data_IF_862653688863
#
_entry.id   IF_862653688863
#
_cell.length_a   1.000
_cell.length_b   1.000
_cell.length_c   1.000
_cell.angle_alpha   90.00
_cell.angle_beta   90.00
_cell.angle_gamma   90.00
#
_symmetry.space_group_name_H-M   'P 1'
#
loop_
_entity.id
_entity.type
_entity.pdbx_description
1 polymer ?
#
# COMPACT_ATOMS: atom_id res chain seq x y z
N UNK A 1 -7.97 -6.89 -16.70
CA UNK A 1 -8.53 -6.95 -15.11
C UNK A 1 -7.94 -7.05 -14.00
N UNK A 2 -8.03 -8.26 -14.20
CA UNK A 2 -7.87 -9.14 -13.20
C UNK A 2 -6.54 -8.95 -12.14
N UNK A 3 -5.83 -8.37 -12.52
CA UNK A 3 -4.15 -8.56 -12.33
C UNK A 3 -3.85 -7.45 -11.32
N UNK A 4 -5.17 -5.95 -11.24
CA UNK A 4 -4.56 -4.95 -10.20
C UNK A 4 -6.04 -5.23 -9.35
N UNK A 5 -6.56 -6.39 -9.63
CA UNK A 5 -7.99 -6.12 -8.58
C UNK A 5 -7.83 -6.43 -6.84
N UNK A 6 -6.58 -6.85 -6.52
CA UNK A 6 -6.13 -7.27 -5.23
C UNK A 6 -5.69 -5.90 -4.56
N UNK A 7 -4.84 -5.18 -5.51
CA UNK A 7 -3.82 -4.10 -5.26
C UNK A 7 -5.33 -2.82 -4.49
N UNK A 8 -6.19 -3.16 -6.12
CA UNK A 8 -7.41 -2.14 -5.53
C UNK A 8 -8.17 -2.27 -4.19
N UNK A 9 -8.62 -3.86 -4.51
CA UNK A 9 -9.61 -4.21 -3.19
C UNK A 9 -8.49 -4.13 -1.92
N UNK A 10 -7.17 -3.57 -1.68
CA UNK A 10 -7.00 -3.81 -0.33
C UNK A 10 -7.20 -2.37 -0.37
N UNK A 11 -5.99 -1.60 -1.19
CA UNK A 11 -6.73 0.27 -0.99
C UNK A 11 -8.28 0.73 -0.77
N UNK A 12 -9.09 0.29 -1.36
CA UNK A 12 -10.54 0.16 -1.03
C UNK A 12 -10.50 -0.12 0.45
N UNK A 13 -10.19 -1.05 0.66
CA UNK A 13 -10.49 -1.71 1.99
C UNK A 13 -9.98 -0.71 3.38
N UNK A 14 -8.71 -0.43 3.26
CA UNK A 14 -8.05 0.54 3.57
C UNK A 14 -8.29 1.85 4.25
N UNK A 15 -8.75 2.46 3.03
CA UNK A 15 -9.29 3.63 2.36
C UNK A 15 -10.70 3.99 3.18
N UNK A 16 -11.49 2.90 3.37
CA UNK A 16 -13.08 2.90 3.78
C UNK A 16 -12.87 2.77 5.52
N UNK A 17 -11.88 1.93 5.94
CA UNK A 17 -11.48 1.73 6.86
C UNK A 17 -10.69 2.80 7.78
N UNK A 18 -10.43 3.84 7.24
CA UNK A 18 -9.48 5.12 7.51
C UNK A 18 -11.09 6.11 7.54
N UNK A 19 -11.77 5.89 6.60
CA UNK A 19 -12.73 7.42 6.51
C UNK A 19 -13.98 7.11 7.68
N UNK A 20 -14.15 5.33 7.75
CA UNK A 20 -14.92 4.77 8.90
C UNK A 20 -14.48 5.35 10.73
N UNK A 21 -13.41 5.29 10.86
CA UNK A 21 -12.63 5.90 12.17
C UNK A 21 -12.82 6.65 12.02
N UNK A 22 -12.40 7.86 11.24
CA UNK A 22 -12.71 9.46 11.18
C UNK A 22 -14.22 9.87 10.82
N UNK A 23 -15.09 9.20 11.11
CA UNK A 23 -16.21 9.18 10.61
C UNK A 23 -16.41 10.43 9.95
N UNK A 24 -15.72 10.57 8.77
CA UNK A 24 -15.75 10.97 7.66
C UNK A 24 -16.03 10.22 6.22
N UNK A 25 -16.80 10.82 5.11
CA UNK A 25 -16.87 10.67 3.76
C UNK A 25 -15.54 11.22 3.05
N UNK A 26 -15.31 10.45 2.08
CA UNK A 26 -14.70 10.76 0.57
C UNK A 26 -14.42 12.34 0.54
N UNK A 27 -15.30 12.85 0.11
CA UNK A 27 -15.38 14.28 -0.11
C UNK A 27 -14.95 15.16 0.98
N UNK A 28 -14.37 14.73 2.14
CA UNK A 28 -14.61 15.84 3.57
C UNK A 28 -12.84 15.56 3.71
N UNK A 29 -12.07 14.36 2.93
CA UNK A 29 -10.48 14.03 3.73
C UNK A 29 -9.67 15.17 3.53
N UNK A 30 -10.39 16.18 2.07
CA UNK A 30 -9.49 17.42 2.01
C UNK A 30 -9.48 18.31 3.09
N UNK A 31 -10.54 18.25 4.56
CA UNK A 31 -10.15 18.89 5.51
C UNK A 31 -9.43 17.89 6.57
N UNK A 32 -8.87 17.20 6.23
CA UNK A 32 -7.76 16.39 6.57
C UNK A 32 -5.91 16.87 6.52
N UNK A 33 -5.20 16.09 7.00
CA UNK A 33 -4.27 16.33 6.77
C UNK A 33 -3.97 15.08 5.80
N UNK A 34 -4.14 15.27 4.78
CA UNK A 34 -3.81 13.84 3.58
C UNK A 34 -2.73 13.28 3.29
N UNK A 35 -1.89 13.93 3.22
CA UNK A 35 -0.37 13.59 3.84
C UNK A 35 -0.17 12.11 4.96
N UNK A 36 -0.55 12.95 6.18
CA UNK A 36 -0.52 11.74 6.88
C UNK A 36 -1.62 10.48 6.86
N UNK A 37 -2.76 11.39 6.31
CA UNK A 37 -3.67 9.43 5.71
C UNK A 37 -3.42 8.60 4.61
N UNK A 38 -2.67 9.38 3.27
CA UNK A 38 -1.96 8.49 2.98
C UNK A 38 -0.70 7.40 3.49
N UNK A 39 0.12 8.47 4.43
CA UNK A 39 0.97 7.53 5.00
C UNK A 39 0.55 6.59 5.93
N UNK A 40 -0.57 7.01 6.75
CA UNK A 40 -1.00 5.71 6.85
C UNK A 40 -1.30 4.68 6.38
N UNK A 41 -2.17 4.85 5.31
CA UNK A 41 -2.22 3.74 4.06
C UNK A 41 -1.53 3.22 3.89
N UNK A 42 -0.16 3.80 2.88
CA UNK A 42 1.25 2.69 2.11
C UNK A 42 1.26 2.05 3.23
N UNK A 43 1.97 2.46 4.55
CA UNK A 43 2.58 1.67 5.69
C UNK A 43 1.87 0.11 5.88
N UNK A 44 0.69 0.25 5.68
CA UNK A 44 -0.30 -1.01 5.76
C UNK A 44 -0.21 -2.12 4.65
N UNK A 45 -0.60 -1.32 3.35
CA UNK A 45 -0.68 -2.22 2.32
C UNK A 45 0.46 -3.19 2.07
N UNK A 46 -0.02 -4.37 1.38
CA UNK A 46 0.74 -5.63 0.83
C UNK A 46 1.76 -5.13 0.21
N UNK A 47 3.40 -5.83 0.30
CA UNK A 47 4.33 -5.23 -0.36
C UNK A 47 4.27 -5.32 -1.80
N UNK A 48 3.70 -6.02 -2.43
CA UNK A 48 3.75 -6.80 -3.57
C UNK A 48 2.68 -6.08 -4.09
N UNK A 49 1.40 -5.67 -3.93
CA UNK A 49 0.27 -4.72 -3.80
C UNK A 49 0.82 -3.10 -3.54
N UNK A 50 1.97 -2.82 -3.37
CA UNK A 50 1.95 -1.46 -3.24
C UNK A 50 3.77 -1.28 -4.41
N UNK A 51 4.06 -2.22 -5.00
CA UNK A 51 4.58 -2.19 -6.27
C UNK A 51 3.79 -2.11 -7.32
N UNK A 52 2.61 -2.99 -7.73
CA UNK A 52 1.75 -2.67 -8.36
C UNK A 52 1.37 -1.16 -8.70
N UNK A 53 0.75 -0.58 -7.27
CA UNK A 53 0.51 0.66 -7.22
C UNK A 53 1.75 1.31 -7.88
N UNK A 54 2.67 1.46 -7.69
CA UNK A 54 3.80 1.73 -7.80
C UNK A 54 3.57 1.51 -9.43
N UNK A 55 3.60 0.14 -9.72
CA UNK A 55 3.68 0.31 -11.37
C UNK A 55 2.71 1.20 -12.38
N UNK A 56 1.30 1.02 -11.57
CA UNK A 56 -0.01 1.61 -12.09
C UNK A 56 0.39 3.01 -12.38
N UNK A 57 0.46 4.13 -11.34
CA UNK A 57 1.22 5.11 -11.15
C UNK A 57 1.79 5.82 -12.77
N UNK A 58 2.55 4.83 -12.36
CA UNK A 58 4.27 5.08 -13.65
C UNK A 58 3.59 4.62 -15.12
N UNK A 59 2.99 3.41 -15.27
CA UNK A 59 2.95 2.92 -16.36
C UNK A 59 1.80 2.52 -16.60
N UNK A 60 0.44 2.88 -15.93
CA UNK A 60 -0.83 2.22 -16.29
C UNK A 60 -1.28 2.83 -17.22
N UNK A 61 -2.09 2.10 -18.06
CA UNK A 61 -2.78 2.76 -18.93
C UNK A 61 -4.03 3.33 -18.58
N UNK A 62 -4.89 4.23 -19.58
CA UNK A 62 -6.25 4.62 -19.54
C UNK A 62 -7.43 3.78 -19.07
N UNK A 63 -7.04 2.39 -19.38
CA UNK A 63 -8.23 1.48 -19.46
C UNK A 63 -8.11 1.22 -17.63
N UNK A 64 -6.60 1.22 -17.26
CA UNK A 64 -6.82 0.92 -15.61
C UNK A 64 -7.51 2.05 -14.88
N UNK A 65 -7.39 3.01 -15.38
CA UNK A 65 -7.46 4.41 -14.82
C UNK A 65 -8.97 4.67 -14.96
N UNK A 66 -9.74 4.49 -15.75
CA UNK A 66 -11.01 4.20 -15.91
C UNK A 66 -11.99 3.34 -15.07
N UNK A 67 -11.31 2.18 -14.97
CA UNK A 67 -11.93 1.18 -13.72
C UNK A 67 -11.64 1.80 -12.56
N UNK A 68 -11.04 2.57 -12.07
CA UNK A 68 -10.67 2.79 -10.67
C UNK A 68 -12.18 3.26 -10.13
N UNK A 69 -12.31 2.54 -8.82
CA UNK A 69 -13.52 3.33 -7.62
C UNK A 69 -13.37 4.80 -7.45
N UNK A 70 -13.86 5.59 -7.44
CA UNK A 70 -13.48 6.75 -6.88
C UNK A 70 -12.46 7.27 -5.53
N UNK A 71 -12.84 6.18 -4.23
CA UNK A 71 -12.08 6.15 -3.84
C UNK A 71 -10.03 5.80 -4.12
N UNK A 72 -10.20 4.57 -5.05
CA UNK A 72 -8.89 4.36 -5.88
C UNK A 72 -8.64 5.60 -6.58
N UNK A 73 -9.10 6.66 -7.00
CA UNK A 73 -9.32 7.75 -7.78
C UNK A 73 -8.08 9.11 -6.91
N UNK A 74 -8.71 8.83 -5.79
CA UNK A 74 -8.75 9.80 -4.62
C UNK A 74 -7.09 9.24 -4.27
N UNK A 75 -6.75 7.96 -4.18
CA UNK A 75 -5.96 7.64 -3.51
C UNK A 75 -4.62 7.91 -4.48
N UNK A 76 -4.76 7.83 -5.45
CA UNK A 76 -3.81 7.66 -6.88
C UNK A 76 -3.86 9.16 -6.79
N UNK A 77 -4.08 10.09 -6.60
CA UNK A 77 -4.40 11.16 -6.26
C UNK A 77 -3.55 12.11 -5.26
N UNK A 78 -3.73 11.55 -4.01
CA UNK A 78 -2.79 11.47 -2.64
C UNK A 78 -1.24 11.22 -3.33
N UNK A 79 -1.27 9.87 -4.23
CA UNK A 79 -0.20 9.38 -4.49
C UNK A 79 0.96 9.81 -5.48
N UNK A 80 0.30 10.68 -6.50
CA UNK A 80 0.99 12.32 -7.07
C UNK A 80 1.15 12.93 -6.07
N UNK A 81 0.46 13.70 -5.64
CA UNK A 81 0.78 14.89 -4.10
C UNK A 81 2.41 14.38 -3.01
N UNK A 82 2.00 12.74 -3.32
CA UNK A 82 3.23 12.71 -2.33
C UNK A 82 4.51 12.69 -3.61
N UNK A 83 4.70 12.51 -4.85
CA UNK A 83 5.66 12.54 -5.58
C UNK A 83 6.32 14.10 -5.94
N UNK A 84 5.56 14.81 -5.46
CA UNK A 84 5.65 16.13 -5.77
C UNK A 84 6.45 16.80 -4.30
N UNK A 85 5.20 16.62 -3.19
CA UNK A 85 6.39 17.20 -1.47
C UNK A 85 6.64 15.80 -1.25
N UNK A 86 7.16 14.53 -1.72
CA UNK A 86 8.20 13.71 -0.98
C UNK A 86 7.53 13.71 0.68
N UNK A 87 6.17 13.33 0.89
CA UNK A 87 6.24 13.01 2.20
C UNK A 87 6.26 11.61 2.85
N UNK A 88 6.77 10.74 1.58
CA UNK A 88 7.39 9.54 2.03
C UNK A 88 7.69 8.88 1.02
N UNK A 89 9.29 8.48 0.97
CA UNK A 89 9.99 7.46 -0.07
C UNK A 89 9.54 5.99 -0.11
N UNK A 90 8.62 5.81 -1.30
CA UNK A 90 7.92 4.84 -1.75
C UNK A 90 8.55 2.97 -1.64
N UNK A 91 10.02 4.03 -2.74
CA UNK A 91 10.67 2.93 -2.78
C UNK A 91 11.89 2.34 -1.57
N UNK A 92 12.11 3.29 -0.89
CA UNK A 92 12.69 2.79 0.40
C UNK A 92 11.62 2.12 1.65
N UNK A 93 10.06 2.43 1.68
CA UNK A 93 9.45 1.61 2.31
C UNK A 93 9.09 0.04 1.26
N UNK A 94 9.04 0.24 0.21
CA UNK A 94 9.26 -1.30 -0.61
C UNK A 94 10.47 -1.83 0.01
N UNK A 95 11.81 -1.48 0.12
CA UNK A 95 12.89 -2.24 0.44
C UNK A 95 12.62 -2.77 1.77
N UNK A 96 12.52 -1.67 2.73
CA UNK A 96 12.20 -2.23 4.65
C UNK A 96 11.11 -3.69 4.52
N UNK A 97 10.30 -3.39 3.75
CA UNK A 97 9.11 -4.74 3.64
C UNK A 97 9.58 -5.73 2.78
N UNK A 98 10.21 -6.23 2.36
CA UNK A 98 10.91 -7.01 1.81
C UNK A 98 11.99 -7.39 2.62
N UNK A 99 12.65 -6.40 3.42
CA UNK A 99 14.18 -7.29 4.10
C UNK A 99 13.05 -7.97 5.50
N UNK A 100 11.99 -7.26 5.81
CA UNK A 100 11.18 -7.96 7.11
C UNK A 100 10.77 -9.50 6.45
N UNK A 101 10.17 -9.92 5.27
CA UNK A 101 9.81 -10.54 4.86
C UNK A 101 11.01 -11.74 4.83
N UNK A 102 11.93 -11.60 4.21
CA UNK A 102 13.21 -12.00 4.27
C UNK A 102 14.07 -12.44 5.42
N UNK A 103 13.65 -11.17 6.21
CA UNK A 103 14.59 -11.76 7.69
C UNK A 103 13.13 -13.03 8.54
N UNK A 104 12.44 -12.73 8.33
CA UNK A 104 11.30 -14.04 9.00
C UNK A 104 11.56 -15.05 8.80
N UNK A 105 11.61 -14.97 7.24
CA UNK A 105 12.00 -16.66 6.78
C UNK A 105 13.37 -17.32 6.86
N UNK A 106 14.13 -15.99 7.45
CA UNK A 106 15.57 -16.74 7.84
C UNK A 106 15.20 -17.17 9.27
N UNK A 107 15.15 -16.64 9.78
CA UNK A 107 14.56 -16.62 11.45
C UNK A 107 14.03 -17.77 11.46
N UNK A 108 12.60 -18.36 11.10
CA UNK A 108 12.21 -19.90 11.19
C UNK A 108 12.94 -21.13 10.35
N UNK A 109 13.65 -20.97 9.22
CA UNK A 109 14.60 -21.59 8.83
C UNK A 109 15.43 -21.86 9.93
N UNK A 110 16.31 -21.42 10.57
CA UNK A 110 17.56 -21.10 11.64
C UNK A 110 16.99 -21.94 13.14
N UNK A 111 15.23 -21.82 13.15
CA UNK A 111 14.79 -22.36 14.36
C UNK A 111 14.78 -23.91 14.32
N UNK A 112 13.88 -24.11 12.73
CA UNK A 112 13.67 -25.71 12.47
C UNK A 112 14.90 -26.40 12.24
N UNK A 113 16.05 -26.07 11.89
CA UNK A 113 17.49 -26.67 12.32
C UNK A 113 17.92 -26.46 13.48
N UNK A 114 17.69 -25.78 14.18
CA UNK A 114 17.88 -26.28 15.90
C UNK A 114 16.99 -27.09 16.71
N UNK A 115 15.82 -27.47 15.87
CA UNK A 115 14.78 -28.20 16.10
C UNK A 115 15.05 -29.77 16.26
N UNK A 116 15.92 -30.18 14.62
CA UNK A 116 16.45 -31.31 13.96
C UNK A 116 17.88 -32.00 14.92
N UNK A 117 18.69 -30.86 15.01
CA UNK A 117 19.71 -31.32 15.50
C UNK A 117 20.06 -31.79 17.20
N UNK A 118 18.40 -31.83 18.12
CA UNK A 118 18.09 -32.01 19.07
C UNK A 118 17.78 -33.71 19.18
N UNK A 119 17.91 -34.82 18.47
CA UNK A 119 17.87 -36.33 18.86
C UNK A 119 19.34 -36.80 19.32
#
# INVERSE_FOLDING_TARGET
MTEYNTAFNEVDLLMNEMLEKLNISLNETNLYPTDDMFRIIVQEIDVENLKILSFIYNEGSQEVIDNMTPVIKEFMYWWGDNLDYGTINIQSLIAKKEEKIISSIILENSDKAKKIKRI
#
